data_IF_860115565021
#
_entry.id   IF_860115565021
#
_cell.length_a   1.000
_cell.length_b   1.000
_cell.length_c   1.000
_cell.angle_alpha   90.00
_cell.angle_beta   90.00
_cell.angle_gamma   90.00
#
_symmetry.space_group_name_H-M   'P 1'
#
loop_
_entity.id
_entity.type
_entity.pdbx_description
1 polymer ?
#
# COMPACT_ATOMS: atom_id res chain seq x y z
N UNK A 1 10.32 -5.95 23.40
CA UNK A 1 9.85 -6.21 22.30
C UNK A 1 10.22 -7.56 21.67
N UNK A 2 11.51 -7.44 21.41
CA UNK A 2 12.92 -8.08 20.68
C UNK A 2 12.79 -9.33 21.83
N UNK A 3 13.15 -9.67 22.83
CA UNK A 3 13.42 -10.43 24.46
C UNK A 3 11.95 -10.85 24.60
N UNK A 4 10.49 -10.72 23.92
CA UNK A 4 9.10 -11.36 23.32
C UNK A 4 9.25 -12.28 22.71
N UNK A 5 9.67 -12.23 21.71
CA UNK A 5 9.55 -12.93 20.51
C UNK A 5 11.16 -13.58 19.98
N UNK A 6 11.83 -13.47 20.59
CA UNK A 6 13.22 -13.55 20.04
C UNK A 6 12.95 -15.57 20.53
N UNK A 7 13.32 -16.16 19.73
CA UNK A 7 13.37 -17.72 20.02
C UNK A 7 11.84 -18.72 19.66
N UNK A 8 11.23 -17.50 19.48
CA UNK A 8 9.73 -18.43 19.41
C UNK A 8 9.42 -19.10 17.87
N UNK A 9 9.27 -20.50 18.00
CA UNK A 9 9.55 -20.79 16.41
C UNK A 9 8.00 -19.80 15.65
N UNK A 10 8.57 -19.92 13.75
CA UNK A 10 7.56 -19.32 13.19
C UNK A 10 7.30 -17.79 13.41
N UNK A 11 8.24 -17.52 14.45
CA UNK A 11 8.45 -15.80 14.07
C UNK A 11 10.20 -15.65 13.37
N UNK A 12 10.03 -14.47 12.64
CA UNK A 12 11.57 -14.47 12.09
C UNK A 12 11.76 -12.61 12.73
N UNK A 13 12.36 -12.56 13.16
CA UNK A 13 12.83 -11.30 13.77
C UNK A 13 13.99 -10.83 12.51
N UNK A 14 13.80 -10.20 11.19
CA UNK A 14 14.49 -9.41 10.56
C UNK A 14 15.19 -7.87 11.01
N UNK A 15 16.34 -7.44 10.46
CA UNK A 15 16.82 -6.15 10.59
C UNK A 15 15.93 -5.38 9.15
N UNK A 16 16.33 -3.92 10.34
CA UNK A 16 16.08 -2.98 8.78
C UNK A 16 15.99 -3.19 7.10
N UNK A 17 15.51 -3.69 6.54
CA UNK A 17 15.43 -3.89 5.25
C UNK A 17 15.27 -2.70 4.22
N UNK A 18 15.92 -2.82 2.76
CA UNK A 18 15.91 -1.68 2.05
C UNK A 18 13.93 -2.03 0.87
N UNK A 19 13.50 -0.94 0.83
CA UNK A 19 12.54 -0.84 0.33
C UNK A 19 12.12 -2.10 -0.87
N UNK A 20 12.96 -2.12 -1.85
CA UNK A 20 12.88 -3.53 -2.84
C UNK A 20 12.29 -4.51 -1.75
N UNK A 21 13.16 -4.94 -0.82
CA UNK A 21 13.11 -6.32 0.14
C UNK A 21 11.70 -6.03 0.70
N UNK A 22 11.03 -4.81 1.03
CA UNK A 22 10.21 -4.81 2.17
C UNK A 22 8.98 -4.76 1.53
N UNK A 23 9.01 -4.52 -0.48
CA UNK A 23 7.69 -4.63 -1.20
C UNK A 23 7.69 -6.01 -1.73
N UNK A 24 8.73 -6.96 -1.40
CA UNK A 24 8.48 -8.02 -1.56
C UNK A 24 7.98 -9.13 -1.08
N UNK A 25 8.09 -8.77 0.44
CA UNK A 25 7.87 -9.41 1.77
C UNK A 25 6.32 -8.74 1.72
N UNK A 26 5.78 -7.96 1.36
CA UNK A 26 4.43 -7.09 1.03
C UNK A 26 3.65 -8.05 0.37
N UNK A 27 3.63 -7.86 -1.11
CA UNK A 27 3.77 -8.47 -1.80
C UNK A 27 3.51 -10.15 -1.93
N UNK A 28 4.73 -10.90 -1.20
CA UNK A 28 4.34 -12.36 -0.62
C UNK A 28 3.75 -12.92 0.31
N UNK A 29 3.30 -11.61 1.42
CA UNK A 29 2.55 -12.04 2.41
C UNK A 29 0.66 -12.08 2.32
N UNK A 30 0.12 -12.80 3.21
CA UNK A 30 -0.71 -13.28 2.99
C UNK A 30 -1.88 -12.18 4.16
N UNK A 31 -1.64 -11.58 4.75
CA UNK A 31 -1.62 -10.30 5.66
C UNK A 31 -0.56 -9.97 5.75
N UNK A 32 -0.96 -8.39 6.36
CA UNK A 32 0.17 -7.52 7.25
C UNK A 32 -0.38 -6.53 8.22
N UNK A 33 0.37 -6.43 9.19
CA UNK A 33 -0.27 -5.88 10.16
C UNK A 33 0.96 -4.69 10.46
N UNK A 34 0.08 -3.13 10.23
CA UNK A 34 0.76 -2.09 9.88
C UNK A 34 0.17 -0.77 10.21
N UNK A 35 0.70 0.18 10.95
CA UNK A 35 0.52 1.56 10.96
C UNK A 35 1.55 2.80 10.55
N UNK A 36 2.43 1.94 9.26
CA UNK A 36 3.45 2.89 8.29
C UNK A 36 2.33 2.99 7.45
N UNK A 37 2.25 4.68 7.02
CA UNK A 37 2.03 5.36 5.69
C UNK A 37 2.04 4.73 4.43
N UNK A 38 3.36 4.85 4.63
CA UNK A 38 3.93 4.05 3.12
C UNK A 38 3.11 2.87 2.47
N UNK A 39 3.19 1.99 4.05
CA UNK A 39 2.60 0.91 3.44
C UNK A 39 1.13 0.61 3.50
N UNK A 40 0.29 1.49 3.93
CA UNK A 40 -0.60 1.91 3.70
C UNK A 40 -1.08 2.01 1.94
N UNK A 41 -0.15 2.49 1.60
CA UNK A 41 -0.17 3.25 -0.13
C UNK A 41 -0.09 1.83 -0.83
N UNK A 42 0.96 1.14 -0.61
CA UNK A 42 1.62 0.35 -1.04
C UNK A 42 0.79 -1.07 -1.53
N UNK A 43 0.50 -1.57 -0.09
CA UNK A 43 -0.34 -2.47 0.06
C UNK A 43 -1.75 -2.93 -0.93
N UNK A 44 -2.36 -1.55 -1.31
CA UNK A 44 -3.67 -1.97 -2.19
C UNK A 44 -3.07 -1.87 -3.39
N UNK A 45 -2.32 -1.91 -3.71
CA UNK A 45 -1.37 -1.81 -5.21
C UNK A 45 -0.79 -3.27 -5.70
N UNK A 46 -0.05 -3.95 -4.41
CA UNK A 46 -0.01 -5.38 -4.19
C UNK A 46 -1.08 -6.26 -3.64
N UNK A 47 -2.02 -5.94 -3.93
CA UNK A 47 -3.14 -6.69 -3.66
C UNK A 47 -3.66 -7.38 -2.07
N UNK A 48 -2.35 -6.86 -1.27
CA UNK A 48 -2.06 -7.68 -0.58
C UNK A 48 -3.08 -6.84 1.06
N UNK A 49 -4.01 -7.58 1.83
CA UNK A 49 -4.54 -7.32 2.68
C UNK A 49 -3.89 -6.78 3.99
N UNK A 50 -4.62 -5.50 4.74
CA UNK A 50 -3.89 -5.06 5.81
C UNK A 50 -4.61 -4.27 6.99
N UNK A 51 -4.34 -5.03 7.71
CA UNK A 51 -4.79 -4.72 9.37
C UNK A 51 -3.62 -3.35 9.83
N UNK A 52 -4.81 -2.58 10.46
CA UNK A 52 -4.08 -0.99 10.99
C UNK A 52 -5.00 -0.57 12.36
N UNK A 53 -4.42 0.02 13.26
CA UNK A 53 -5.60 0.69 14.05
C UNK A 53 -6.12 1.42 13.89
N UNK A 54 -5.81 2.99 12.88
CA UNK A 54 -6.41 3.97 12.42
C UNK A 54 -5.87 4.47 11.09
N UNK A 55 -6.74 4.89 10.52
CA UNK A 55 -5.95 5.99 9.22
C UNK A 55 -6.05 7.49 9.22
N UNK A 56 -5.33 8.15 8.58
CA UNK A 56 -5.95 9.32 8.08
C UNK A 56 -6.21 9.34 6.31
N UNK A 57 -6.13 8.22 5.96
CA UNK A 57 -6.51 8.08 4.23
C UNK A 57 -7.28 6.76 4.09
N UNK A 58 -8.53 7.46 3.92
CA UNK A 58 -9.56 6.60 3.68
C UNK A 58 -9.75 6.24 2.25
N UNK A 59 -9.17 5.89 1.62
CA UNK A 59 -9.26 5.95 0.07
C UNK A 59 -8.68 3.95 0.26
N UNK A 60 -7.28 3.69 1.37
CA UNK A 60 -7.18 2.49 1.61
C UNK A 60 -8.54 1.43 1.68
N UNK A 61 -8.94 1.92 2.71
CA UNK A 61 -10.20 1.34 2.97
C UNK A 61 -11.30 1.27 2.33
N UNK A 62 -11.90 2.50 1.46
CA UNK A 62 -12.73 2.17 0.54
C UNK A 62 -12.71 0.98 -0.59
N UNK A 63 -10.97 1.29 -0.81
CA UNK A 63 -10.66 0.06 -2.25
C UNK A 63 -10.90 -1.42 -1.49
N UNK A 64 -11.10 -1.58 -0.49
CA UNK A 64 -11.37 -2.53 0.35
C UNK A 64 -10.38 -3.37 0.74
N UNK A 65 -8.70 -3.16 0.50
CA UNK A 65 -7.69 -3.67 0.77
C UNK A 65 -7.03 -3.26 2.64
N UNK A 66 -7.76 -2.52 3.04
CA UNK A 66 -7.04 -2.10 4.28
C UNK A 66 -8.73 -2.67 5.46
N UNK A 67 -8.58 -2.25 6.60
CA UNK A 67 -9.41 -2.39 7.50
C UNK A 67 -8.72 -2.43 8.94
N UNK A 68 -9.94 -1.16 9.40
CA UNK A 68 -9.40 -0.89 10.60
C UNK A 68 -9.25 -1.87 12.14
N UNK A 69 -8.80 -1.79 12.68
CA UNK A 69 -8.88 -3.39 13.88
C UNK A 69 -8.61 -2.83 15.33
N UNK A 70 -8.55 -0.89 15.59
CA UNK A 70 -7.95 -0.59 16.69
C UNK A 70 -6.77 -1.83 17.53
N UNK A 71 -6.44 -1.19 18.36
CA UNK A 71 -5.47 -1.87 19.56
C UNK A 71 -5.76 -2.60 20.48
N UNK A 72 -7.04 -3.19 20.66
CA UNK A 72 -7.43 -4.52 21.38
C UNK A 72 -6.05 -5.44 20.68
N UNK A 73 -6.09 -6.05 21.45
CA UNK A 73 -5.26 -7.59 21.47
C UNK A 73 -6.03 -8.54 20.31
N UNK A 74 -7.57 -8.75 21.18
CA UNK A 74 -8.19 -9.30 20.86
C UNK A 74 -9.11 -9.21 19.32
N UNK A 75 -9.09 -7.87 19.06
CA UNK A 75 -9.75 -7.63 18.14
C UNK A 75 -8.87 -7.87 16.90
N UNK A 76 -7.66 -7.46 16.77
CA UNK A 76 -6.52 -7.81 15.98
C UNK A 76 -6.56 -9.47 15.42
N UNK A 77 -6.57 -10.50 16.69
CA UNK A 77 -6.02 -11.47 16.78
C UNK A 77 -7.19 -12.26 15.98
N UNK A 78 -9.18 -11.78 16.49
CA UNK A 78 -10.08 -12.21 15.55
C UNK A 78 -10.30 -12.04 14.28
N UNK A 79 -10.00 -10.68 14.26
CA UNK A 79 -9.61 -10.44 12.73
C UNK A 79 -7.99 -10.85 11.51
N UNK A 80 -7.58 -11.15 12.05
CA UNK A 80 -6.55 -11.73 11.40
C UNK A 80 -6.34 -13.60 11.13
N UNK A 81 -7.25 -13.55 12.00
CA UNK A 81 -7.70 -15.01 12.07
C UNK A 81 -8.77 -15.35 11.41
N UNK A 82 -9.61 -14.36 11.08
CA UNK A 82 -10.90 -14.77 9.98
C UNK A 82 -10.40 -14.47 8.33
N UNK A 83 -9.49 -13.35 8.11
CA UNK A 83 -8.94 -13.52 6.94
C UNK A 83 -7.67 -15.09 6.63
N UNK A 84 -6.73 -15.18 7.74
CA UNK A 84 -5.98 -16.40 7.86
C UNK A 84 -6.78 -17.81 7.04
N UNK A 85 -7.80 -17.90 7.78
CA UNK A 85 -8.57 -19.31 8.13
C UNK A 85 -9.50 -19.17 6.80
N UNK A 86 -10.08 -17.93 6.09
CA UNK A 86 -10.96 -18.32 5.04
C UNK A 86 -10.25 -17.22 4.02
N UNK A 87 -9.86 -18.23 2.97
CA UNK A 87 -9.81 -17.77 1.50
C UNK A 87 -10.32 -16.78 0.81
N UNK A 88 -11.44 -16.99 1.32
CA UNK A 88 -13.16 -16.25 0.52
C UNK A 88 -12.81 -14.74 1.17
N UNK A 89 -12.82 -14.76 2.16
CA UNK A 89 -12.67 -13.18 3.23
C UNK A 89 -11.35 -12.91 2.82
N UNK A 90 -10.10 -13.63 2.90
CA UNK A 90 -8.99 -12.87 2.28
C UNK A 90 -9.16 -12.39 1.19
N UNK A 91 -9.31 -13.57 -0.27
CA UNK A 91 -9.48 -12.88 -1.16
C UNK A 91 -10.46 -11.68 -1.84
N UNK A 92 -11.18 -11.24 -1.13
CA UNK A 92 -12.17 -9.66 -1.13
C UNK A 92 -11.42 -8.89 -0.76
N UNK A 93 -9.90 -8.82 0.08
CA UNK A 93 -9.15 -7.93 0.33
C UNK A 93 -7.91 -7.51 -0.32
N UNK A 94 -7.78 -8.96 -1.73
CA UNK A 94 -6.68 -8.89 -2.15
C UNK A 94 -6.87 -8.80 -3.65
N UNK A 95 -7.60 -7.94 -3.92
CA UNK A 95 -7.98 -7.43 -5.20
C UNK A 95 -6.82 -6.19 -5.50
N UNK A 96 -6.00 -6.24 -6.59
CA UNK A 96 -5.36 -4.91 -6.79
C UNK A 96 -6.14 -3.52 -6.74
N UNK A 97 -5.67 -2.50 -6.40
CA UNK A 97 -5.93 -1.36 -6.38
C UNK A 97 -5.17 0.14 -6.80
N UNK A 98 -5.74 0.73 -6.92
CA UNK A 98 -4.20 2.13 -7.41
C UNK A 98 -4.92 3.23 -6.65
N UNK A 99 -5.46 3.29 -5.46
CA UNK A 99 -6.34 4.29 -4.42
C UNK A 99 -5.52 6.23 -4.57
N UNK A 100 -4.34 5.61 -4.34
CA UNK A 100 -3.04 6.56 -4.94
C UNK A 100 -2.72 7.06 -6.00
N UNK A 101 -3.12 6.34 -6.60
CA UNK A 101 -2.46 6.65 -7.78
C UNK A 101 -2.24 6.08 -8.62
N UNK A 102 -2.26 5.96 -10.55
CA UNK A 102 -1.45 4.62 -11.34
C UNK A 102 -0.31 4.89 -11.88
N UNK A 103 0.37 5.82 -11.33
CA UNK A 103 2.04 6.10 -11.58
C UNK A 103 2.39 6.84 -12.88
N UNK A 104 1.11 7.55 -13.42
CA UNK A 104 1.09 8.43 -14.47
C UNK A 104 1.47 10.00 -14.10
N UNK A 105 1.25 10.19 -13.20
CA UNK A 105 1.11 11.67 -13.19
C UNK A 105 2.23 12.77 -13.56
N UNK A 106 3.67 12.03 -13.76
CA UNK A 106 4.75 12.80 -14.14
C UNK A 106 4.07 13.14 -15.83
N UNK A 107 3.75 12.43 -16.75
CA UNK A 107 3.17 12.90 -17.88
C UNK A 107 1.97 13.22 -18.22
N UNK A 108 0.93 13.30 -17.46
CA UNK A 108 -0.26 14.42 -17.26
C UNK A 108 0.18 16.00 -16.33
N UNK A 109 0.78 15.60 -15.79
CA UNK A 109 1.51 17.24 -14.98
C UNK A 109 2.57 17.55 -16.61
N UNK A 110 3.41 17.25 -17.21
CA UNK A 110 4.05 17.56 -18.17
C UNK A 110 3.20 18.08 -19.04
N UNK A 111 2.33 17.58 -19.57
CA UNK A 111 1.53 17.58 -20.90
C UNK A 111 0.41 18.93 -20.24
N UNK A 112 0.21 19.31 -18.83
CA UNK A 112 -0.64 20.49 -18.75
C UNK A 112 0.20 21.74 -18.23
N UNK A 113 1.54 21.45 -17.83
CA UNK A 113 2.23 22.72 -17.87
C UNK A 113 2.93 23.04 -19.27
N UNK A 114 2.47 22.06 -20.21
CA UNK A 114 3.19 22.01 -22.08
C UNK A 114 2.16 22.97 -22.21
N UNK A 115 0.70 23.07 -22.03
CA UNK A 115 -0.23 23.74 -22.67
C UNK A 115 -0.47 24.39 -21.56
N UNK A 116 -0.01 24.87 -20.76
CA UNK A 116 -0.37 26.27 -20.17
C UNK A 116 1.03 27.21 -20.49
N UNK A 117 2.38 26.45 -21.24
CA UNK A 117 3.46 27.16 -21.31
C UNK A 117 2.91 27.40 -22.91
N UNK A 118 2.34 27.16 -23.74
CA UNK A 118 1.91 27.07 -25.05
C UNK A 118 0.97 28.66 -24.98
N UNK A 119 -0.04 28.20 -23.85
CA UNK A 119 -1.01 29.38 -23.90
C UNK A 119 -0.71 30.49 -23.87
N UNK A 120 0.55 30.55 -23.15
CA UNK A 120 1.39 31.70 -22.71
C UNK A 120 2.61 32.21 -23.86
N UNK A 121 2.85 31.43 -24.77
CA UNK A 121 3.80 32.10 -25.95
C UNK A 121 5.25 31.66 -25.26
N UNK A 122 5.25 31.22 -24.31
CA UNK A 122 6.65 30.96 -23.54
C UNK A 122 7.10 30.17 -24.28
N UNK A 123 6.81 29.15 -24.94
CA UNK A 123 7.60 28.06 -25.36
C UNK A 123 6.62 27.67 -26.95
N UNK A 124 7.11 28.80 -28.15
CA UNK A 124 6.97 28.99 -29.52
C UNK A 124 7.96 27.50 -30.02
N UNK A 125 7.89 26.76 -30.12
CA UNK A 125 8.89 25.70 -30.85
C UNK A 125 9.66 24.33 -30.44
N UNK A 126 8.87 23.26 -30.06
CA UNK A 126 9.43 22.05 -30.18
C UNK A 126 8.99 21.05 -30.30
N UNK A 127 7.82 21.17 -31.54
CA UNK A 127 7.24 20.49 -32.42
C UNK A 127 7.71 20.18 -33.64
N UNK A 128 8.61 20.14 -34.24
CA UNK A 128 9.00 19.76 -35.69
C UNK A 128 10.63 19.01 -35.28
N UNK A 129 10.57 17.85 -34.65
CA UNK A 129 11.53 17.06 -35.08
C UNK A 129 11.33 15.41 -35.01
N UNK A 130 10.37 14.67 -35.20
CA UNK A 130 10.51 13.18 -35.73
C UNK A 130 9.83 13.27 -36.99
#
# INVERSE_FOLDING_TARGET
MRELLDGIDGIDLISPCGHAELIRRVRDADLVLSDSGGIQEEAPALGTPLLREKTERPEAITSGNARLVGTASEQILAEARRLLESPLERAKMSKRAFPFGDGRAAPRIAAIIGDWLEARGIFSGCAQQR
#
